data_IF_653783964334
#
_entry.id   IF_653783964334
#
_cell.length_a   1.000
_cell.length_b   1.000
_cell.length_c   1.000
_cell.angle_alpha   90.00
_cell.angle_beta   90.00
_cell.angle_gamma   90.00
#
_symmetry.space_group_name_H-M   'P 1'
#
loop_
_entity.id
_entity.type
_entity.pdbx_description
1 polymer ?
#
# COMPACT_ATOMS: atom_id res chain seq x y z
N UNK A 1 51.00 20.88 16.70
CA UNK A 1 51.60 22.29 16.75
C UNK A 1 53.08 22.28 15.62
N UNK A 2 53.17 23.51 14.79
CA UNK A 2 52.69 24.81 15.19
C UNK A 2 52.30 25.72 13.97
N UNK A 3 51.53 26.44 13.92
CA UNK A 3 51.32 27.98 13.77
C UNK A 3 50.58 28.41 12.49
N UNK A 4 50.02 29.12 12.15
CA UNK A 4 49.68 30.47 12.86
C UNK A 4 48.22 31.09 13.38
N UNK A 5 48.01 31.68 13.93
CA UNK A 5 47.12 32.41 14.72
C UNK A 5 46.96 33.88 14.12
N UNK A 6 45.89 34.31 14.31
CA UNK A 6 45.34 36.10 13.90
C UNK A 6 45.09 36.85 12.88
N UNK A 7 44.25 36.86 12.66
CA UNK A 7 43.18 37.91 13.20
C UNK A 7 42.04 38.27 12.44
N UNK A 8 40.91 38.37 13.62
CA UNK A 8 39.53 39.19 12.90
C UNK A 8 39.36 40.28 12.44
N UNK A 9 38.16 40.76 11.61
CA UNK A 9 37.83 41.65 11.14
C UNK A 9 36.63 41.90 9.94
N UNK A 10 35.83 42.10 10.86
CA UNK A 10 34.25 42.40 10.46
C UNK A 10 34.08 43.50 9.07
N UNK A 11 33.19 43.54 8.28
CA UNK A 11 32.11 44.33 7.36
C UNK A 11 31.24 43.86 6.70
N UNK A 12 30.04 44.60 6.65
CA UNK A 12 28.81 44.55 5.72
C UNK A 12 29.08 44.49 4.21
N UNK A 13 27.74 44.10 4.35
CA UNK A 13 26.88 43.85 2.73
C UNK A 13 27.52 43.60 1.47
N UNK A 14 26.65 43.51 0.64
CA UNK A 14 25.82 43.70 -0.86
C UNK A 14 25.56 42.65 -1.48
N UNK A 15 24.45 42.65 -1.93
CA UNK A 15 23.92 41.70 -2.72
C UNK A 15 24.62 40.82 -3.69
N UNK A 16 24.49 39.89 -4.33
CA UNK A 16 24.59 38.98 -5.34
C UNK A 16 23.51 37.66 -5.63
N UNK A 17 22.37 38.63 -6.40
CA UNK A 17 21.87 37.90 -7.51
C UNK A 17 22.76 36.68 -8.49
N UNK A 18 22.36 35.61 -8.12
CA UNK A 18 22.86 34.52 -9.48
C UNK A 18 21.67 33.90 -9.19
N UNK A 19 21.17 35.01 -10.91
CA UNK A 19 20.39 34.07 -12.19
C UNK A 19 20.39 32.43 -12.04
N UNK A 20 19.36 31.53 -11.74
CA UNK A 20 19.50 30.44 -12.09
C UNK A 20 18.78 30.02 -13.38
N UNK A 21 19.66 29.66 -14.37
CA UNK A 21 18.94 29.04 -16.27
C UNK A 21 17.84 29.11 -15.94
N UNK A 22 17.35 30.17 -16.81
CA UNK A 22 16.10 29.78 -17.62
C UNK A 22 15.20 28.70 -17.79
N UNK A 23 13.80 28.21 -17.66
CA UNK A 23 13.16 27.63 -18.05
C UNK A 23 13.26 27.45 -19.67
N UNK A 24 13.28 28.51 -20.48
CA UNK A 24 13.52 28.16 -22.12
C UNK A 24 14.68 27.29 -22.46
N UNK A 25 15.83 26.72 -21.69
CA UNK A 25 16.96 25.85 -21.81
C UNK A 25 16.73 24.29 -21.98
N UNK A 26 15.55 24.33 -21.17
CA UNK A 26 14.92 22.48 -20.85
C UNK A 26 14.23 22.11 -22.79
N UNK A 27 13.66 22.79 -23.02
CA UNK A 27 12.01 22.53 -23.85
C UNK A 27 13.10 22.42 -25.09
N UNK A 28 14.62 22.84 -25.54
CA UNK A 28 14.93 22.93 -26.92
C UNK A 28 15.87 21.56 -27.36
N UNK A 29 16.15 21.02 -26.44
CA UNK A 29 16.93 19.43 -26.29
C UNK A 29 15.80 18.22 -26.65
N UNK A 30 14.49 18.53 -26.83
CA UNK A 30 13.63 16.62 -27.09
C UNK A 30 13.02 17.43 -28.60
N UNK A 31 13.85 18.03 -29.44
CA UNK A 31 13.58 18.50 -31.15
C UNK A 31 14.39 17.74 -32.07
N UNK A 32 15.32 16.72 -31.64
CA UNK A 32 16.21 16.45 -32.58
C UNK A 32 16.48 14.31 -32.37
N UNK A 33 16.46 14.05 -33.52
CA UNK A 33 16.16 12.34 -33.56
C UNK A 33 14.86 11.71 -33.41
N UNK A 34 14.17 12.08 -34.86
CA UNK A 34 13.03 10.84 -35.17
C UNK A 34 14.09 10.25 -36.65
N UNK A 35 14.38 9.13 -36.29
CA UNK A 35 15.16 7.95 -37.40
C UNK A 35 13.51 7.79 -37.98
N UNK A 36 13.14 7.52 -39.25
CA UNK A 36 12.44 6.84 -40.05
C UNK A 36 11.48 5.74 -39.56
N UNK A 37 10.66 5.59 -39.42
CA UNK A 37 9.89 4.03 -39.75
C UNK A 37 8.32 4.45 -39.96
N UNK A 38 8.12 5.15 -41.73
CA UNK A 38 6.89 5.71 -42.07
C UNK A 38 6.82 4.26 -43.09
N UNK A 39 5.57 3.77 -43.46
CA UNK A 39 5.26 3.25 -44.60
C UNK A 39 3.73 3.13 -44.25
N UNK A 40 2.87 4.02 -44.95
CA UNK A 40 1.78 4.03 -45.52
C UNK A 40 0.52 4.46 -44.37
N UNK A 41 0.22 5.36 -44.18
CA UNK A 41 -1.00 5.74 -44.45
C UNK A 41 -1.19 7.45 -44.38
N UNK A 42 -1.96 8.02 -45.10
CA UNK A 42 -2.11 9.25 -44.86
C UNK A 42 -3.32 9.89 -43.86
N UNK A 43 -3.15 10.71 -43.34
CA UNK A 43 -4.19 10.96 -41.97
C UNK A 43 -4.05 12.32 -41.87
N UNK A 44 -4.25 13.23 -43.28
CA UNK A 44 -4.34 15.16 -42.94
C UNK A 44 -5.08 15.10 -41.46
N UNK A 45 -4.70 16.04 -40.54
CA UNK A 45 -5.37 16.45 -39.65
C UNK A 45 -5.37 17.97 -40.15
N UNK A 46 -7.16 18.59 -40.03
CA UNK A 46 -7.56 19.89 -40.41
C UNK A 46 -8.12 19.91 -38.99
N UNK A 47 -7.84 21.31 -38.37
CA UNK A 47 -8.45 21.70 -37.24
C UNK A 47 -9.61 22.63 -37.00
N UNK A 48 -10.69 22.14 -36.92
CA UNK A 48 -12.13 22.91 -36.65
C UNK A 48 -12.98 22.68 -35.39
N UNK A 49 -13.38 23.63 -34.95
CA UNK A 49 -14.70 23.21 -33.53
C UNK A 49 -15.57 22.09 -33.75
N UNK A 50 -15.93 20.94 -32.41
CA UNK A 50 -17.08 20.87 -32.28
C UNK A 50 -17.10 19.34 -32.32
N UNK A 51 -17.82 18.76 -31.00
CA UNK A 51 -18.36 17.51 -30.09
C UNK A 51 -17.65 16.29 -30.96
N UNK A 52 -16.74 15.73 -30.21
CA UNK A 52 -16.52 13.94 -30.62
C UNK A 52 -17.81 13.34 -30.14
N UNK A 53 -18.98 12.74 -31.15
CA UNK A 53 -19.66 11.06 -31.10
C UNK A 53 -18.64 10.45 -31.50
N UNK A 54 -18.44 8.92 -31.42
CA UNK A 54 -17.39 7.70 -31.41
C UNK A 54 -18.84 7.14 -32.11
N UNK A 55 -18.87 6.94 -33.52
CA UNK A 55 -20.33 5.91 -33.84
C UNK A 55 -19.09 4.49 -34.84
N UNK A 56 -18.64 3.51 -34.26
CA UNK A 56 -18.65 2.53 -35.22
C UNK A 56 -18.79 0.76 -34.58
N UNK A 57 -20.31 0.53 -34.52
CA UNK A 57 -21.12 -0.68 -34.90
C UNK A 57 -22.74 -0.90 -35.08
N UNK A 58 -22.67 -1.18 -35.90
CA UNK A 58 -24.27 -0.84 -36.29
C UNK A 58 -24.90 -2.01 -35.56
N UNK A 59 -26.04 -1.77 -34.85
CA UNK A 59 -27.51 -2.10 -34.11
C UNK A 59 -27.86 -1.31 -33.99
N UNK A 60 -29.42 -1.26 -34.67
CA UNK A 60 -30.36 -0.16 -34.39
C UNK A 60 -31.21 -0.68 -32.97
N UNK A 61 -31.18 0.89 -32.00
CA UNK A 61 -31.96 0.45 -31.06
C UNK A 61 -32.68 1.76 -30.42
N UNK A 62 -33.97 1.96 -30.61
CA UNK A 62 -34.72 3.29 -30.56
C UNK A 62 -35.37 3.08 -29.20
N UNK A 63 -34.90 4.44 -28.31
CA UNK A 63 -35.76 4.78 -27.43
C UNK A 63 -35.76 6.66 -27.35
N UNK A 64 -36.16 7.59 -27.72
CA UNK A 64 -37.38 8.05 -26.77
C UNK A 64 -37.20 9.27 -26.48
N UNK A 65 -37.27 10.62 -26.98
CA UNK A 65 -36.77 12.14 -25.93
C UNK A 65 -37.45 12.62 -25.53
N UNK A 66 -37.07 12.83 -24.30
CA UNK A 66 -38.06 13.76 -23.35
C UNK A 66 -37.32 15.06 -22.86
N UNK A 67 -38.06 15.85 -23.37
CA UNK A 67 -37.64 17.41 -23.02
C UNK A 67 -37.74 17.70 -22.02
N UNK A 68 -36.69 18.94 -21.55
CA UNK A 68 -36.47 19.65 -19.88
C UNK A 68 -37.30 20.48 -19.59
N UNK A 69 -37.99 20.28 -18.54
CA UNK A 69 -38.56 21.90 -17.80
C UNK A 69 -37.94 21.69 -16.68
N UNK A 70 -37.62 23.56 -16.58
CA UNK A 70 -37.94 24.17 -15.46
C UNK A 70 -37.23 23.83 -13.89
N UNK A 71 -36.38 24.07 -13.90
CA UNK A 71 -36.54 23.97 -11.95
C UNK A 71 -35.28 24.92 -11.59
N UNK A 72 -35.69 26.13 -11.12
CA UNK A 72 -34.92 27.50 -10.48
C UNK A 72 -34.84 27.16 -9.07
N UNK A 73 -33.46 28.16 -8.86
CA UNK A 73 -33.00 28.00 -7.52
C UNK A 73 -31.72 27.43 -7.16
N UNK A 74 -30.47 27.72 -6.77
CA UNK A 74 -30.24 27.46 -5.76
C UNK A 74 -28.74 28.27 -5.79
N UNK A 75 -27.92 29.28 -4.80
CA UNK A 75 -26.91 29.95 -5.14
C UNK A 75 -26.17 29.12 -4.84
N UNK A 76 -24.93 30.42 -5.47
CA UNK A 76 -23.01 29.58 -5.92
C UNK A 76 -22.52 28.94 -4.42
N UNK A 77 -22.16 28.64 -4.20
CA UNK A 77 -21.13 28.38 -3.24
C UNK A 77 -19.71 27.63 -4.08
N UNK A 78 -18.83 28.76 -3.58
CA UNK A 78 -17.44 28.63 -4.32
C UNK A 78 -17.24 27.47 -3.77
N UNK A 79 -16.70 25.78 -4.99
CA UNK A 79 -15.74 25.58 -4.78
C UNK A 79 -14.56 25.29 -4.26
N UNK A 80 -14.18 24.85 -2.88
CA UNK A 80 -12.90 24.46 -2.62
C UNK A 80 -13.10 23.10 -2.57
N UNK A 81 -12.24 22.61 -4.17
CA UNK A 81 -11.67 20.66 -3.70
C UNK A 81 -10.38 20.77 -3.43
N UNK A 82 -10.45 20.20 -2.16
CA UNK A 82 -9.56 19.85 -1.12
C UNK A 82 -9.29 18.30 -1.55
N UNK A 83 -9.37 17.57 -2.37
CA UNK A 83 -8.80 16.39 -2.76
C UNK A 83 -7.29 16.15 -2.83
N UNK A 84 -6.36 15.01 -2.53
CA UNK A 84 -4.79 15.36 -3.12
C UNK A 84 -5.18 15.67 -4.49
N UNK A 85 -5.21 16.04 -4.92
CA UNK A 85 -4.93 16.93 -6.52
C UNK A 85 -3.49 15.98 -6.74
N UNK A 86 -3.46 15.06 -7.52
CA UNK A 86 -2.39 14.31 -8.61
C UNK A 86 -2.62 15.97 -9.31
N UNK A 87 -1.18 16.19 -9.45
CA UNK A 87 -0.81 17.81 -9.99
C UNK A 87 -0.87 17.02 -11.95
N UNK A 88 -0.65 18.29 -12.28
CA UNK A 88 -1.05 17.50 -13.98
C UNK A 88 -0.32 16.55 -14.59
N UNK A 89 1.08 16.88 -14.43
CA UNK A 89 2.00 16.18 -14.00
C UNK A 89 1.69 14.36 -13.91
N UNK A 90 1.22 14.21 -12.69
CA UNK A 90 1.44 12.90 -11.81
C UNK A 90 0.11 12.33 -13.23
N UNK A 91 -1.01 12.96 -13.52
CA UNK A 91 -2.11 12.09 -14.12
C UNK A 91 -1.40 12.11 -15.52
N UNK A 92 -0.70 13.03 -15.91
CA UNK A 92 -0.29 12.69 -17.06
C UNK A 92 0.98 11.53 -17.21
N UNK A 93 1.39 10.97 -16.45
CA UNK A 93 2.67 10.35 -16.16
C UNK A 93 2.17 9.04 -15.98
N UNK A 94 0.80 8.33 -15.09
CA UNK A 94 0.07 7.69 -14.98
C UNK A 94 -0.36 6.84 -15.93
N UNK A 95 -1.42 8.54 -17.16
CA UNK A 95 -1.39 8.37 -18.08
C UNK A 95 -0.85 7.33 -19.20
N UNK A 96 0.16 7.71 -19.67
CA UNK A 96 1.58 7.50 -20.41
C UNK A 96 1.81 6.16 -20.05
N UNK A 97 1.89 5.72 -18.41
CA UNK A 97 2.40 4.32 -18.21
C UNK A 97 1.28 3.76 -18.52
N UNK A 98 -0.18 4.32 -18.31
CA UNK A 98 -1.15 3.00 -19.19
C UNK A 98 -1.21 2.71 -20.82
N UNK A 99 -0.17 3.58 -21.53
CA UNK A 99 0.04 3.28 -22.90
C UNK A 99 0.99 2.36 -23.10
N UNK A 100 2.07 1.98 -22.04
CA UNK A 100 3.29 1.23 -22.07
C UNK A 100 3.42 -0.46 -22.41
N UNK A 101 4.03 -0.76 -23.33
CA UNK A 101 3.51 -2.72 -23.71
C UNK A 101 4.03 -2.78 -22.00
N UNK A 102 3.21 -4.35 -22.07
CA UNK A 102 3.40 -4.78 -20.91
C UNK A 102 4.71 -5.85 -20.24
N UNK A 103 5.50 -5.64 -21.22
CA UNK A 103 7.02 -6.39 -20.41
C UNK A 103 7.66 -5.10 -19.89
N UNK A 104 7.56 -3.92 -20.48
CA UNK A 104 8.27 -2.79 -19.76
C UNK A 104 7.46 -2.39 -18.24
N UNK A 105 5.95 -2.54 -17.82
CA UNK A 105 5.15 -2.60 -17.20
C UNK A 105 5.80 -3.88 -16.22
N UNK A 106 6.22 -4.55 -16.53
CA UNK A 106 6.73 -5.77 -15.92
C UNK A 106 7.74 -5.90 -14.99
N UNK A 107 9.03 -4.70 -16.00
CA UNK A 107 10.48 -4.86 -15.78
C UNK A 107 10.59 -4.30 -14.36
N UNK A 108 9.45 -3.26 -14.43
CA UNK A 108 9.21 -2.35 -13.22
C UNK A 108 8.81 -3.19 -11.79
N UNK A 109 7.21 -3.26 -12.47
CA UNK A 109 6.63 -4.22 -10.97
C UNK A 109 7.45 -5.60 -11.01
N UNK A 110 8.56 -6.09 -11.08
CA UNK A 110 9.16 -7.33 -10.81
C UNK A 110 9.76 -6.45 -9.42
N UNK A 111 10.41 -5.53 -9.15
CA UNK A 111 11.20 -4.70 -8.20
C UNK A 111 9.82 -5.00 -7.07
N UNK A 112 7.96 -5.27 -6.87
CA UNK A 112 7.33 -4.75 -6.01
C UNK A 112 6.65 -6.20 -5.89
N UNK A 113 6.60 -7.10 -6.90
CA UNK A 113 5.94 -8.43 -6.63
C UNK A 113 7.02 -9.49 -6.99
N UNK A 114 7.12 -10.63 -5.92
CA UNK A 114 7.98 -11.51 -5.76
C UNK A 114 8.34 -12.48 -6.79
N UNK A 115 6.93 -12.56 -7.93
CA UNK A 115 7.17 -13.31 -9.04
C UNK A 115 5.33 -13.96 -9.35
N UNK A 116 5.24 -14.96 -10.17
CA UNK A 116 3.85 -14.82 -10.73
C UNK A 116 3.94 -16.42 -9.95
N UNK A 117 4.71 -17.12 -9.47
CA UNK A 117 4.75 -18.61 -8.40
C UNK A 117 5.51 -18.18 -7.61
N UNK A 118 5.19 -19.65 -6.71
CA UNK A 118 5.24 -19.31 -5.00
C UNK A 118 6.85 -19.63 -5.04
N UNK A 119 7.01 -20.50 -5.81
CA UNK A 119 8.89 -20.69 -6.26
C UNK A 119 9.28 -19.10 -6.46
N UNK A 120 9.06 -18.01 -7.12
CA UNK A 120 9.74 -17.17 -7.29
C UNK A 120 10.05 -16.45 -5.41
N UNK A 121 8.51 -16.60 -5.15
CA UNK A 121 8.19 -15.71 -3.73
C UNK A 121 9.51 -16.57 -2.68
N UNK A 122 9.37 -17.51 -2.58
CA UNK A 122 9.84 -18.64 -1.48
C UNK A 122 11.79 -18.09 -1.89
N UNK A 123 12.34 -17.79 -3.11
CA UNK A 123 13.00 -17.50 -3.60
C UNK A 123 13.84 -16.34 -3.13
N UNK A 124 12.84 -15.10 -3.44
CA UNK A 124 12.69 -13.59 -2.77
C UNK A 124 13.07 -13.21 -1.37
N UNK A 125 12.25 -14.45 -0.89
CA UNK A 125 12.12 -14.60 0.75
C UNK A 125 13.12 -14.98 1.48
N UNK A 126 13.88 -16.08 0.94
CA UNK A 126 15.53 -16.53 1.37
C UNK A 126 16.08 -15.38 1.40
N UNK A 127 16.32 -15.02 0.04
CA UNK A 127 17.22 -13.88 -0.43
C UNK A 127 17.55 -12.68 0.77
N UNK A 128 15.58 -12.42 1.40
CA UNK A 128 16.14 -11.07 1.87
C UNK A 128 16.36 -11.69 3.24
N UNK A 129 15.94 -12.84 4.02
CA UNK A 129 16.06 -13.46 5.29
C UNK A 129 17.73 -13.00 5.66
N UNK A 130 18.64 -12.59 4.85
CA UNK A 130 19.92 -12.57 4.93
C UNK A 130 19.81 -11.31 5.37
N UNK A 131 18.96 -10.42 5.21
CA UNK A 131 19.22 -9.09 5.55
C UNK A 131 18.04 -8.85 6.57
N UNK A 132 17.93 -9.77 7.44
CA UNK A 132 17.33 -10.03 8.93
C UNK A 132 16.07 -9.29 8.84
N UNK A 133 15.24 -9.92 7.71
CA UNK A 133 13.84 -9.40 7.26
C UNK A 133 12.67 -11.00 7.61
N UNK A 134 11.46 -10.35 8.33
CA UNK A 134 10.27 -11.35 8.26
C UNK A 134 9.66 -11.05 6.71
N UNK A 135 8.74 -12.24 7.35
CA UNK A 135 7.83 -11.90 5.51
C UNK A 135 5.91 -11.67 6.17
N UNK A 136 5.23 -11.28 5.41
CA UNK A 136 3.95 -11.30 5.38
C UNK A 136 3.38 -11.93 3.56
N UNK A 137 2.98 -13.15 3.62
CA UNK A 137 2.76 -13.44 1.98
C UNK A 137 1.41 -13.27 1.71
N UNK A 138 0.98 -12.51 0.35
CA UNK A 138 -0.33 -12.39 -0.20
C UNK A 138 -0.37 -12.83 -2.13
N UNK A 139 -1.47 -13.62 -1.67
CA UNK A 139 -1.37 -14.58 -2.91
C UNK A 139 -2.54 -13.31 -4.12
N UNK A 140 -1.66 -13.40 -4.68
CA UNK A 140 -2.35 -11.71 -5.79
C UNK A 140 -3.88 -12.62 -6.63
N UNK A 141 -4.93 -12.48 -6.99
CA UNK A 141 -5.82 -13.01 -7.72
C UNK A 141 -7.17 -11.19 -7.69
N UNK A 142 -7.65 -11.83 -8.95
CA UNK A 142 -9.44 -11.19 -8.70
C UNK A 142 -10.02 -10.79 -7.42
N UNK A 143 -11.29 -10.17 -7.73
CA UNK A 143 -12.23 -10.66 -6.52
C UNK A 143 -12.91 -11.65 -7.50
N UNK A 144 -13.35 -12.94 -6.31
CA UNK A 144 -14.38 -13.79 -6.89
C UNK A 144 -15.32 -13.74 -7.29
N UNK A 145 -15.59 -14.08 -8.19
CA UNK A 145 -17.69 -14.25 -8.37
C UNK A 145 -18.34 -15.43 -8.41
N UNK A 146 -17.47 -16.74 -7.67
CA UNK A 146 -17.91 -18.38 -7.76
C UNK A 146 -17.08 -18.97 -6.48
N UNK A 147 -17.40 -19.85 -5.74
CA UNK A 147 -17.38 -20.04 -4.43
C UNK A 147 -16.34 -21.34 -5.02
N UNK A 148 -16.15 -21.46 -6.19
CA UNK A 148 -15.27 -22.30 -7.01
C UNK A 148 -14.20 -21.72 -6.54
N UNK A 149 -14.26 -20.61 -7.15
CA UNK A 149 -12.79 -19.65 -7.31
C UNK A 149 -12.19 -19.29 -6.03
N UNK A 150 -12.61 -19.86 -4.86
CA UNK A 150 -12.74 -19.75 -3.58
C UNK A 150 -11.50 -20.57 -3.18
N UNK A 151 -11.96 -21.77 -4.06
CA UNK A 151 -11.10 -22.87 -3.42
C UNK A 151 -9.43 -22.96 -4.43
N UNK A 152 -9.42 -22.08 -5.28
CA UNK A 152 -8.05 -21.94 -5.76
C UNK A 152 -7.62 -21.21 -4.74
N UNK A 153 -7.85 -20.05 -3.96
CA UNK A 153 -7.00 -19.25 -3.22
C UNK A 153 -6.56 -20.34 -1.63
N UNK A 154 -8.15 -20.84 -1.17
CA UNK A 154 -7.79 -21.88 0.11
C UNK A 154 -6.48 -23.21 -0.63
N UNK A 155 -6.67 -23.68 -1.52
CA UNK A 155 -5.63 -24.19 -1.88
C UNK A 155 -3.94 -23.86 -2.10
N UNK A 156 -4.17 -22.17 -2.58
CA UNK A 156 -2.52 -21.84 -2.69
C UNK A 156 -2.18 -21.19 -1.57
N UNK A 157 -2.84 -21.20 -0.53
CA UNK A 157 -2.38 -20.68 0.33
C UNK A 157 -2.15 -21.86 1.86
N UNK A 158 -2.30 -23.18 1.70
CA UNK A 158 -2.24 -24.73 2.19
C UNK A 158 -1.05 -24.60 1.33
N UNK A 159 -0.52 -24.23 0.46
CA UNK A 159 0.57 -24.63 -0.56
C UNK A 159 1.42 -23.51 -0.02
N UNK A 160 1.43 -22.34 0.35
CA UNK A 160 1.53 -21.10 1.25
C UNK A 160 2.45 -21.53 2.61
N UNK A 161 1.71 -21.90 3.22
CA UNK A 161 1.73 -22.44 4.66
C UNK A 161 2.85 -23.96 4.84
N UNK A 162 2.68 -24.56 3.52
CA UNK A 162 3.56 -25.70 3.44
C UNK A 162 5.31 -25.36 3.25
N UNK A 163 5.27 -24.39 2.38
CA UNK A 163 6.53 -23.93 1.97
C UNK A 163 6.95 -23.06 3.04
N UNK A 164 6.31 -22.23 3.66
CA UNK A 164 6.57 -21.61 4.78
C UNK A 164 7.30 -22.81 6.04
N UNK A 165 6.85 -23.14 5.72
CA UNK A 165 7.32 -25.14 7.29
C UNK A 165 8.25 -25.32 6.92
N UNK A 166 8.34 -26.01 5.57
CA UNK A 166 9.07 -26.95 5.21
C UNK A 166 10.55 -25.60 4.72
N UNK A 167 10.43 -24.64 4.59
CA UNK A 167 11.82 -23.95 4.20
C UNK A 167 11.97 -22.95 5.15
N UNK A 168 11.43 -22.90 6.28
CA UNK A 168 11.66 -22.34 8.43
C UNK A 168 11.63 -21.21 7.48
N UNK A 169 10.52 -20.77 7.08
CA UNK A 169 10.89 -18.96 6.60
C UNK A 169 9.96 -18.74 7.86
N UNK A 170 10.95 -17.34 8.19
CA UNK A 170 9.99 -16.25 9.13
C UNK A 170 8.62 -15.55 8.43
N UNK A 171 7.45 -16.17 7.80
CA UNK A 171 6.23 -15.29 7.66
C UNK A 171 5.35 -16.17 8.28
N UNK A 172 4.09 -15.01 7.94
CA UNK A 172 3.11 -14.99 7.86
C UNK A 172 2.09 -14.84 6.67
N UNK A 173 0.65 -15.42 6.76
CA UNK A 173 -0.10 -14.80 5.61
C UNK A 173 -0.70 -13.74 6.11
N UNK A 174 -1.00 -12.82 4.98
CA UNK A 174 -1.91 -12.02 4.59
C UNK A 174 -3.05 -12.66 3.85
N UNK A 175 -4.29 -12.40 3.99
CA UNK A 175 -5.73 -13.48 3.25
C UNK A 175 -6.28 -11.86 3.02
N UNK A 176 -7.47 -11.95 1.99
CA UNK A 176 -8.09 -11.15 1.41
C UNK A 176 -9.75 -12.08 1.93
N UNK A 177 -10.87 -11.49 2.98
CA UNK A 177 -11.63 -12.24 3.07
C UNK A 177 -12.32 -12.43 2.18
N UNK A 178 -12.57 -11.46 1.19
CA UNK A 178 -13.61 -11.65 -0.72
C UNK A 178 -13.05 -12.55 -0.88
N UNK A 179 -11.66 -13.21 -0.95
CA UNK A 179 -10.94 -14.12 -2.11
C UNK A 179 -11.32 -15.48 -1.06
N UNK A 180 -12.48 -15.30 0.14
CA UNK A 180 -12.86 -16.61 0.70
C UNK A 180 -14.56 -17.55 0.74
N UNK A 181 -14.69 -15.85 -0.21
CA UNK A 181 -16.32 -15.84 -0.23
C UNK A 181 -17.22 -15.00 0.39
N UNK A 182 -16.49 -14.56 1.55
CA UNK A 182 -17.08 -13.29 2.04
C UNK A 182 -18.49 -12.33 1.38
N UNK A 183 -18.09 -11.82 -0.04
CA UNK A 183 -19.00 -11.24 -0.80
C UNK A 183 -20.32 -11.92 -1.34
N UNK A 184 -20.25 -13.36 -1.10
CA UNK A 184 -20.96 -14.08 -2.06
C UNK A 184 -21.54 -14.75 -1.29
N UNK A 185 -20.35 -15.83 0.02
CA UNK A 185 -21.75 -16.22 1.08
C UNK A 185 -20.77 -16.30 2.20
N UNK A 186 -21.23 -15.38 2.84
CA UNK A 186 -20.40 -15.25 4.57
C UNK A 186 -20.24 -16.41 5.37
N UNK A 187 -21.39 -17.56 5.36
CA UNK A 187 -20.83 -18.25 5.92
C UNK A 187 -19.92 -19.47 5.64
N UNK A 188 -20.01 -19.98 4.39
CA UNK A 188 -18.84 -20.31 3.55
C UNK A 188 -17.54 -19.70 4.01
N UNK A 189 -17.48 -17.94 3.67
CA UNK A 189 -16.27 -17.37 3.85
C UNK A 189 -15.84 -17.78 5.28
N UNK A 190 -16.52 -17.79 6.51
CA UNK A 190 -16.22 -18.47 7.89
C UNK A 190 -15.63 -19.64 7.97
N UNK A 191 -16.22 -20.52 7.04
CA UNK A 191 -15.38 -21.90 7.18
C UNK A 191 -14.42 -22.21 6.50
N UNK A 192 -14.07 -21.17 5.39
CA UNK A 192 -12.70 -21.44 5.26
C UNK A 192 -11.53 -20.83 5.46
N UNK A 193 -11.95 -19.50 6.05
CA UNK A 193 -11.18 -18.36 6.72
C UNK A 193 -10.86 -19.45 8.26
N UNK A 194 -11.78 -19.99 9.03
CA UNK A 194 -11.28 -21.13 10.34
C UNK A 194 -10.56 -22.06 10.12
N UNK A 195 -10.81 -23.44 8.81
CA UNK A 195 -10.10 -24.38 8.69
C UNK A 195 -8.94 -24.03 8.15
N UNK A 196 -8.22 -22.62 7.48
CA UNK A 196 -6.97 -22.19 7.28
C UNK A 196 -6.20 -22.06 8.69
N UNK A 197 -7.27 -20.65 9.73
CA UNK A 197 -6.70 -20.94 10.68
C UNK A 197 -6.20 -21.94 11.51
N UNK A 198 -7.02 -22.95 11.68
CA UNK A 198 -6.79 -24.08 12.49
C UNK A 198 -5.69 -24.40 11.77
N UNK A 199 -4.85 -24.93 10.38
CA UNK A 199 -3.73 -25.64 9.89
C UNK A 199 -2.72 -24.59 9.96
N UNK A 200 -2.86 -23.27 9.84
CA UNK A 200 -1.76 -22.27 10.47
C UNK A 200 -1.34 -22.13 11.75
N UNK A 201 -2.11 -23.08 12.83
CA UNK A 201 -2.21 -22.59 14.14
C UNK A 201 -0.89 -24.08 14.51
N UNK A 202 -1.06 -25.43 13.76
CA UNK A 202 -0.88 -26.40 14.10
C UNK A 202 0.64 -26.28 13.99
N UNK A 203 1.11 -24.59 13.05
CA UNK A 203 2.28 -24.06 12.77
C UNK A 203 3.02 -22.90 13.13
N UNK A 204 2.08 -22.80 14.10
CA UNK A 204 2.39 -21.28 15.07
C UNK A 204 2.36 -20.29 14.17
N UNK A 205 1.65 -20.71 12.44
CA UNK A 205 1.88 -19.35 11.34
C UNK A 205 0.59 -18.17 11.83
N UNK A 206 1.09 -16.92 12.09
CA UNK A 206 -0.34 -16.21 12.07
C UNK A 206 -0.48 -15.44 10.60
N UNK A 207 -2.06 -15.31 10.83
CA UNK A 207 -3.04 -14.96 9.47
C UNK A 207 -3.42 -13.45 9.84
N UNK A 208 -2.85 -12.61 8.76
CA UNK A 208 -3.45 -11.40 8.67
C UNK A 208 -4.97 -11.11 8.12
N UNK A 209 -5.76 -10.43 8.17
CA UNK A 209 -6.83 -10.56 7.26
C UNK A 209 -6.35 -9.06 6.97
N UNK A 210 -6.48 -8.90 5.53
CA UNK A 210 -6.45 -7.84 5.19
C UNK A 210 -7.56 -6.82 4.86
N UNK A 211 -7.80 -5.51 5.24
CA UNK A 211 -8.55 -4.87 5.04
C UNK A 211 -8.87 -3.97 3.59
N UNK A 212 -9.96 -4.46 3.09
CA UNK A 212 -9.91 -4.02 1.83
C UNK A 212 -11.35 -2.91 1.77
N UNK A 213 -12.22 -2.78 0.97
CA UNK A 213 -12.79 -1.36 0.74
C UNK A 213 -13.95 -1.54 2.08
N UNK A 214 -14.83 0.14 2.26
CA UNK A 214 -15.20 -0.13 3.38
C UNK A 214 -16.91 -1.21 3.33
N UNK A 215 -16.94 -1.69 2.33
CA UNK A 215 -18.30 -2.51 2.21
C UNK A 215 -17.61 -4.07 2.91
N UNK A 216 -17.04 -4.18 3.34
CA UNK A 216 -16.06 -5.54 3.86
C UNK A 216 -15.62 -5.12 5.46
N UNK A 217 -15.38 -4.10 5.75
CA UNK A 217 -15.17 -3.64 6.97
C UNK A 217 -15.37 -4.25 8.27
N UNK A 218 -16.84 -4.03 8.61
CA UNK A 218 -17.20 -4.36 9.95
C UNK A 218 -17.25 -6.10 9.70
N UNK A 219 -17.69 -6.76 8.61
CA UNK A 219 -17.68 -8.33 8.69
C UNK A 219 -15.70 -9.09 8.56
N UNK A 220 -15.66 -8.25 7.97
CA UNK A 220 -13.60 -8.52 8.73
C UNK A 220 -13.41 -8.28 9.64
N UNK A 221 -14.19 -7.45 10.68
CA UNK A 221 -13.79 -7.11 12.21
C UNK A 221 -14.06 -8.67 12.87
N UNK A 222 -15.73 -8.66 12.23
CA UNK A 222 -16.57 -9.52 12.92
C UNK A 222 -16.05 -11.10 12.50
N UNK A 223 -15.64 -11.01 11.85
CA UNK A 223 -14.73 -12.59 11.55
C UNK A 223 -13.76 -12.64 12.39
N UNK A 224 -12.76 -11.78 12.84
CA UNK A 224 -11.47 -11.59 13.76
C UNK A 224 -12.26 -11.80 15.10
N UNK A 225 -13.12 -10.99 15.43
CA UNK A 225 -14.14 -11.30 16.97
C UNK A 225 -14.58 -12.73 16.85
N UNK A 226 -14.97 -13.17 15.76
CA UNK A 226 -15.89 -14.97 15.57
C UNK A 226 -14.62 -15.70 15.86
N UNK A 227 -13.58 -15.71 15.36
CA UNK A 227 -12.20 -16.38 15.35
C UNK A 227 -11.80 -16.66 17.15
N UNK A 228 -11.47 -15.56 17.12
CA UNK A 228 -11.06 -15.78 18.96
C UNK A 228 -11.73 -16.02 19.95
N UNK A 229 -13.81 -16.01 19.70
CA UNK A 229 -14.43 -16.54 20.36
C UNK A 229 -14.35 -18.44 20.56
N UNK A 230 -13.73 -18.46 19.40
CA UNK A 230 -13.53 -19.97 18.92
C UNK A 230 -12.03 -20.57 19.55
N UNK A 231 -11.66 -19.74 19.98
CA UNK A 231 -9.86 -20.08 20.87
C UNK A 231 -8.73 -19.92 19.78
N UNK A 232 -9.15 -19.50 18.53
CA UNK A 232 -8.17 -19.18 17.57
C UNK A 232 -7.84 -17.64 17.80
N UNK A 233 -6.49 -17.43 17.90
CA UNK A 233 -5.73 -16.54 18.84
C UNK A 233 -4.65 -16.22 17.79
N UNK A 234 -4.39 -16.91 16.99
CA UNK A 234 -3.50 -16.76 15.87
C UNK A 234 -3.60 -15.79 14.39
N UNK A 235 -4.86 -15.24 14.99
CA UNK A 235 -5.76 -14.47 13.68
C UNK A 235 -5.52 -12.50 14.48
N UNK A 236 -5.78 -11.50 13.34
CA UNK A 236 -6.40 -10.61 13.47
C UNK A 236 -6.08 -9.65 12.18
N UNK A 237 -6.73 -8.80 12.25
CA UNK A 237 -6.88 -7.46 11.10
C UNK A 237 -6.36 -6.38 11.07
N UNK A 238 -6.20 -5.89 9.74
CA UNK A 238 -5.50 -4.69 8.96
C UNK A 238 -6.84 -3.54 9.40
N UNK A 239 -6.55 -2.69 9.86
CA UNK A 239 -7.36 -1.21 10.26
C UNK A 239 -6.68 -0.37 9.14
N UNK A 240 -7.77 0.76 8.53
CA UNK A 240 -7.36 2.08 7.65
C UNK A 240 -7.10 3.07 8.05
N UNK A 241 -6.22 4.01 8.47
CA UNK A 241 -6.71 5.36 9.51
C UNK A 241 -6.98 6.11 8.99
N UNK A 242 -7.20 6.10 7.40
CA UNK A 242 -8.38 7.69 6.92
C UNK A 242 -9.77 7.02 7.38
N UNK A 243 -10.26 5.93 7.42
CA UNK A 243 -11.43 5.70 7.70
C UNK A 243 -11.92 6.28 8.23
N UNK A 244 -13.12 7.50 9.06
CA UNK A 244 -13.70 8.13 10.36
C UNK A 244 -13.78 7.29 11.31
N UNK A 245 -14.50 6.10 10.93
CA UNK A 245 -14.52 5.05 11.86
C UNK A 245 -13.82 4.47 12.77
N UNK A 246 -12.25 4.00 12.35
CA UNK A 246 -11.04 4.10 12.96
C UNK A 246 -10.70 3.69 14.32
N UNK A 247 -11.22 4.90 14.90
CA UNK A 247 -10.90 5.02 15.96
C UNK A 247 -11.73 4.51 16.63
N UNK A 248 -13.30 4.23 16.92
CA UNK A 248 -14.23 3.56 17.18
C UNK A 248 -13.78 1.92 17.11
N UNK A 249 -13.18 1.35 15.85
CA UNK A 249 -12.72 0.02 15.53
C UNK A 249 -11.76 -0.64 16.67
N UNK A 250 -11.15 0.69 17.09
CA UNK A 250 -9.61 -0.17 17.87
C UNK A 250 -10.23 0.09 18.79
N UNK A 251 -10.86 1.15 19.37
CA UNK A 251 -11.62 0.66 21.05
C UNK A 251 -12.70 -0.47 21.08
N UNK A 252 -13.55 -0.53 20.30
CA UNK A 252 -14.15 -1.92 20.35
C UNK A 252 -12.93 -3.17 20.59
N UNK A 253 -12.26 -3.49 19.51
CA UNK A 253 -11.52 -4.88 19.50
C UNK A 253 -10.68 -4.53 20.36
N UNK A 254 -10.21 -3.96 20.70
CA UNK A 254 -9.01 -3.74 21.99
C UNK A 254 -9.76 -4.16 23.12
N UNK A 255 -11.53 -3.36 23.70
CA UNK A 255 -12.08 -3.69 24.81
C UNK A 255 -12.58 -5.45 24.57
N UNK A 256 -12.92 -6.33 23.28
CA UNK A 256 -13.01 -7.48 23.62
C UNK A 256 -11.98 -8.05 23.52
N UNK A 257 -10.88 -8.06 22.80
CA UNK A 257 -9.65 -8.83 22.77
C UNK A 257 -8.64 -8.65 23.82
N UNK A 258 -8.81 -7.61 24.12
CA UNK A 258 -7.59 -6.89 25.30
C UNK A 258 -5.93 -7.28 24.46
N UNK A 259 -5.00 -7.74 25.66
CA UNK A 259 -3.77 -7.81 25.05
C UNK A 259 -3.83 -9.06 23.75
N UNK A 260 -5.07 -9.74 23.64
CA UNK A 260 -4.61 -10.70 22.03
C UNK A 260 -4.92 -9.69 20.95
N UNK A 261 -5.57 -8.65 21.27
CA UNK A 261 -5.68 -7.73 19.96
C UNK A 261 -4.45 -7.44 19.34
N UNK A 262 -4.38 -7.90 17.72
CA UNK A 262 -3.40 -7.85 17.26
C UNK A 262 -3.46 -6.99 15.99
N UNK A 263 -3.17 -5.96 15.45
CA UNK A 263 -3.44 -5.08 14.35
C UNK A 263 -2.19 -5.13 13.41
N UNK A 264 -2.57 -4.75 12.00
CA UNK A 264 -1.61 -3.96 11.29
C UNK A 264 -2.69 -2.88 11.05
N UNK A 265 -1.85 -1.62 10.93
CA UNK A 265 -2.67 -0.66 10.75
C UNK A 265 -1.87 0.59 9.63
N UNK A 266 -2.84 1.13 8.73
CA UNK A 266 -1.96 1.31 7.44
C UNK A 266 -2.83 2.65 7.39
N UNK A 267 -2.72 3.60 6.15
CA UNK A 267 -3.79 4.51 5.47
C UNK A 267 -4.60 4.64 5.44
N UNK A 268 -4.79 3.11 4.24
CA UNK A 268 -5.86 2.87 3.86
C UNK A 268 -5.48 3.34 2.27
N UNK A 269 -6.01 2.57 0.84
CA UNK A 269 -5.38 1.79 -0.04
C UNK A 269 -6.98 2.61 -0.64
N UNK A 270 -8.07 2.52 -0.42
CA UNK A 270 -9.07 2.74 -1.42
C UNK A 270 -9.41 4.13 -1.25
N UNK A 271 -9.83 4.94 -2.06
CA UNK A 271 -10.39 6.16 -2.55
C UNK A 271 -11.64 6.32 -2.25
N UNK A 272 -11.86 6.42 -0.55
CA UNK A 272 -13.30 6.50 -0.14
C UNK A 272 -13.80 7.63 -0.02
N UNK A 273 -15.02 7.87 -0.52
CA UNK A 273 -16.01 9.17 0.30
C UNK A 273 -15.64 10.21 1.03
N UNK A 274 -15.26 11.54 1.19
CA UNK A 274 -15.53 12.32 2.31
C UNK A 274 -16.13 12.37 3.39
N UNK A 275 -17.41 11.99 3.22
CA UNK A 275 -18.22 11.18 4.18
C UNK A 275 -18.07 9.99 5.19
N UNK A 276 -16.96 9.24 5.02
CA UNK A 276 -16.61 8.12 5.50
C UNK A 276 -15.22 8.52 5.54
N UNK A 277 -14.34 8.85 5.04
CA UNK A 277 -12.65 9.29 5.24
C UNK A 277 -12.32 10.36 4.78
N UNK A 278 -11.41 10.36 5.80
CA UNK A 278 -10.11 11.51 4.95
C UNK A 278 -9.53 11.16 3.67
N UNK A 279 -9.30 12.62 3.40
CA UNK A 279 -8.90 13.05 2.08
C UNK A 279 -7.43 13.62 2.04
N UNK A 280 -7.63 14.26 2.62
CA UNK A 280 -6.06 15.25 3.07
C UNK A 280 -4.91 14.31 3.78
N UNK A 281 -3.61 14.28 3.11
CA UNK A 281 -2.81 13.86 3.27
C UNK A 281 -2.32 14.06 4.71
N UNK A 282 -2.09 14.78 5.64
CA UNK A 282 -1.70 15.33 6.63
C UNK A 282 -2.38 14.81 7.84
N UNK A 283 -4.23 15.16 7.64
CA UNK A 283 -4.88 14.44 8.18
C UNK A 283 -4.78 12.61 8.63
N UNK A 284 -4.72 12.44 7.45
CA UNK A 284 -4.36 10.60 7.46
C UNK A 284 -3.04 10.33 8.15
N UNK A 285 -2.30 11.21 7.98
CA UNK A 285 -1.05 11.01 8.92
C UNK A 285 -1.09 10.94 10.06
N UNK A 286 -2.00 12.60 10.41
CA UNK A 286 -2.13 12.50 11.98
C UNK A 286 -3.35 11.73 12.44
N UNK A 287 -4.09 11.06 11.78
CA UNK A 287 -5.15 10.06 11.88
C UNK A 287 -4.12 8.88 12.61
N UNK A 288 -3.26 8.15 11.80
CA UNK A 288 -2.74 7.47 12.05
C UNK A 288 -1.36 7.52 13.39
N UNK A 289 -0.70 8.60 12.95
CA UNK A 289 -0.05 8.56 14.86
C UNK A 289 -1.15 8.58 15.96
N UNK A 290 -2.13 9.26 15.97
CA UNK A 290 -3.08 8.94 16.81
C UNK A 290 -3.69 7.84 17.42
N UNK A 291 -3.83 6.98 16.22
CA UNK A 291 -4.35 5.11 15.83
C UNK A 291 -3.12 4.55 16.63
N UNK A 292 -2.15 4.61 15.63
CA UNK A 292 -0.70 3.79 16.60
C UNK A 292 -0.88 4.08 17.95
N UNK A 293 -0.53 5.31 18.53
CA UNK A 293 -0.68 5.31 20.05
C UNK A 293 -1.61 4.64 20.60
N UNK A 294 -3.17 4.68 20.51
CA UNK A 294 -4.01 4.49 20.60
C UNK A 294 -4.03 2.88 20.67
N UNK A 295 -3.76 1.99 20.20
CA UNK A 295 -3.21 0.66 19.81
C UNK A 295 -2.50 -0.20 21.03
N UNK A 296 -1.01 0.97 20.96
CA UNK A 296 -0.34 0.73 21.85
C UNK A 296 -0.40 0.52 23.61
N UNK A 297 -1.59 1.86 23.73
CA UNK A 297 -2.11 2.56 24.74
C UNK A 297 -3.22 1.30 25.36
N UNK A 298 -3.70 0.30 24.08
CA UNK A 298 -4.63 -0.58 24.47
C UNK A 298 -4.25 -1.82 24.61
N UNK A 299 -2.45 -2.04 24.61
CA UNK A 299 -2.02 -3.24 24.95
C UNK A 299 -1.54 -4.23 23.80
N UNK A 300 -2.52 -3.90 22.37
CA UNK A 300 -2.39 -4.91 21.23
C UNK A 300 -0.76 -4.61 21.05
N UNK A 301 -0.45 -5.55 19.75
CA UNK A 301 0.42 -6.17 18.74
C UNK A 301 0.27 -5.20 17.80
N UNK A 302 0.88 -4.49 17.67
CA UNK A 302 0.85 -3.26 16.56
C UNK A 302 2.05 -3.42 15.47
N UNK A 303 1.51 -4.19 14.46
CA UNK A 303 2.22 -3.93 12.80
C UNK A 303 1.58 -2.36 12.23
N UNK A 304 3.32 -1.59 12.03
CA UNK A 304 3.22 -0.11 11.84
C UNK A 304 3.31 -0.64 10.19
N UNK A 305 2.36 0.07 9.17
CA UNK A 305 2.39 -0.41 7.82
C UNK A 305 2.60 0.93 6.59
N UNK A 306 3.69 1.71 7.35
CA UNK A 306 4.04 2.81 6.56
C UNK A 306 5.05 2.87 5.92
N UNK A 307 5.80 3.61 5.15
CA UNK A 307 6.70 3.87 4.11
C UNK A 307 6.91 5.82 4.33
N UNK A 308 6.34 6.45 5.45
CA UNK A 308 6.58 7.70 5.60
C UNK A 308 7.23 8.19 6.85
N UNK A 309 8.29 8.71 6.81
CA UNK A 309 9.34 9.43 7.83
C UNK A 309 8.68 9.82 8.89
N UNK A 310 7.48 11.09 8.78
CA UNK A 310 6.76 11.60 10.03
C UNK A 310 6.22 10.00 10.79
N UNK A 311 5.58 9.38 10.12
CA UNK A 311 4.78 8.27 11.13
C UNK A 311 6.11 7.55 11.34
N UNK A 312 6.75 7.06 10.85
CA UNK A 312 8.16 6.18 11.26
C UNK A 312 8.84 7.02 12.26
N UNK A 313 9.09 8.27 12.08
CA UNK A 313 9.89 9.44 13.60
C UNK A 313 8.61 9.71 14.33
N UNK A 314 7.55 9.45 14.41
CA UNK A 314 7.00 9.97 15.83
C UNK A 314 6.49 8.21 16.04
N UNK A 315 6.53 7.22 15.45
CA UNK A 315 6.62 6.12 16.34
C UNK A 315 7.72 5.30 16.89
N UNK A 316 8.94 5.67 16.42
CA UNK A 316 10.09 5.83 17.63
C UNK A 316 10.08 6.56 18.76
N UNK A 317 8.96 7.73 18.74
CA UNK A 317 9.18 7.97 19.88
C UNK A 317 8.30 7.97 20.16
N UNK A 318 6.77 7.37 20.24
CA UNK A 318 6.20 6.92 21.28
C UNK A 318 6.26 5.78 22.05
N UNK A 319 7.20 5.15 21.07
CA UNK A 319 7.78 3.85 21.56
C UNK A 319 8.82 3.98 23.17
N UNK A 320 9.79 5.00 22.64
CA UNK A 320 10.52 5.57 23.59
C UNK A 320 9.81 5.89 24.79
N UNK A 321 8.72 6.54 24.44
CA UNK A 321 7.97 7.14 25.67
C UNK A 321 7.23 6.40 26.65
N UNK A 322 7.18 5.35 26.09
CA UNK A 322 6.35 3.85 26.70
C UNK A 322 7.46 2.56 27.48
N UNK A 323 8.89 3.36 26.95
CA UNK A 323 9.90 2.43 27.13
C UNK A 323 9.77 1.15 26.43
N UNK A 324 9.32 1.15 25.36
CA UNK A 324 9.13 0.46 24.06
C UNK A 324 10.90 0.55 23.47
N UNK A 325 11.38 -0.94 23.12
CA UNK A 325 12.24 -0.73 21.77
C UNK A 325 12.94 -1.95 21.43
N UNK A 326 13.87 -2.39 20.55
CA UNK A 326 14.13 -3.05 19.83
C UNK A 326 15.26 -3.74 21.53
N UNK A 327 14.99 -5.15 21.49
CA UNK A 327 15.49 -5.80 22.56
C UNK A 327 15.05 -5.43 23.90
N UNK A 328 14.17 -4.41 23.70
CA UNK A 328 13.49 -4.63 25.38
C UNK A 328 11.72 -5.61 25.17
N UNK A 329 12.27 -5.85 26.62
CA UNK A 329 10.52 -6.67 26.52
C UNK A 329 9.61 -5.75 26.83
N UNK A 330 8.10 -5.55 26.08
CA UNK A 330 6.77 -5.25 26.48
C UNK A 330 6.40 -4.95 27.59
N UNK A 331 6.68 -3.72 28.13
CA UNK A 331 6.50 -3.38 29.52
C UNK A 331 5.08 -2.83 30.25
N UNK A 332 4.44 -2.96 28.84
CA UNK A 332 2.83 -2.91 28.88
C UNK A 332 2.43 -4.02 29.66
N UNK A 333 1.50 -3.65 30.76
CA UNK A 333 0.86 -4.69 32.04
C UNK A 333 -0.36 -5.47 30.89
N UNK A 334 -1.02 -4.89 30.15
CA UNK A 334 -1.95 -5.34 29.57
C UNK A 334 -2.04 -5.75 27.97
N UNK A 335 -0.39 -5.39 27.69
CA UNK A 335 -0.30 -6.56 26.73
C UNK A 335 -0.16 -8.31 26.54
N UNK A 336 -0.24 -8.56 25.50
CA UNK A 336 -0.71 -10.05 25.63
C UNK A 336 0.55 -11.24 25.80
N UNK A 337 0.51 -12.45 25.74
CA UNK A 337 1.95 -13.04 26.06
C UNK A 337 2.54 -12.78 24.49
N UNK A 338 4.22 -12.93 25.00
CA UNK A 338 5.31 -13.08 24.02
C UNK A 338 4.52 -14.03 22.87
N UNK A 339 4.78 -14.33 21.79
CA UNK A 339 4.13 -14.68 20.48
C UNK A 339 5.45 -15.13 19.93
N UNK A 340 5.66 -16.14 19.26
CA UNK A 340 6.61 -16.71 17.77
C UNK A 340 6.49 -15.87 16.71
N UNK A 341 7.46 -15.84 16.02
CA UNK A 341 7.75 -14.28 14.58
C UNK A 341 7.03 -13.37 14.83
N UNK A 342 6.90 -12.78 16.29
CA UNK A 342 6.37 -11.53 16.70
C UNK A 342 7.38 -10.59 17.78
N UNK A 343 7.54 -9.25 17.21
CA UNK A 343 8.43 -8.12 18.17
C UNK A 343 8.04 -7.99 19.52
N UNK A 344 8.49 -7.36 20.09
CA UNK A 344 8.16 -6.86 21.25
C UNK A 344 6.66 -6.08 21.36
N UNK A 345 5.86 -6.42 21.34
CA UNK A 345 4.36 -5.48 21.09
C UNK A 345 4.63 -5.15 19.53
N UNK A 346 5.21 -4.73 18.66
CA UNK A 346 5.39 -4.15 17.45
C UNK A 346 6.10 -4.29 16.80
N UNK A 347 5.89 -4.27 15.18
CA UNK A 347 6.64 -3.97 14.23
C UNK A 347 6.62 -3.10 12.97
N UNK A 348 7.73 -3.12 12.24
CA UNK A 348 7.82 -1.84 11.07
C UNK A 348 7.39 -3.07 10.04
N UNK A 349 6.33 -2.29 8.90
CA UNK A 349 5.68 -3.48 7.89
C UNK A 349 6.11 -2.24 6.58
N UNK A 350 6.72 -3.08 5.75
CA UNK A 350 7.03 -1.98 4.58
C UNK A 350 6.86 -3.24 3.44
N UNK A 351 6.03 -2.73 2.05
CA UNK A 351 5.88 -2.93 0.71
C UNK A 351 7.09 -3.30 0.26
N UNK A 352 6.97 -4.74 -0.22
CA UNK A 352 8.77 -5.57 -1.24
C UNK A 352 8.72 -3.70 -2.46
N UNK A 353 9.94 -4.12 -2.14
CA UNK A 353 10.44 -2.66 -3.11
C UNK A 353 10.50 -1.44 -3.11
N UNK A 354 9.86 -0.61 -1.97
CA UNK A 354 9.36 0.27 -1.36
C UNK A 354 10.20 0.94 -0.35
N UNK A 355 10.82 1.66 -0.49
CA UNK A 355 11.94 2.32 0.59
C UNK A 355 12.71 1.33 1.38
N UNK A 356 13.41 0.05 0.08
CA UNK A 356 14.00 -0.54 1.08
C UNK A 356 15.41 0.05 2.28
N UNK A 357 15.53 0.98 1.65
CA UNK A 357 17.31 1.78 2.61
C UNK A 357 16.51 2.32 4.00
N UNK A 358 14.95 2.52 3.93
CA UNK A 358 14.51 3.22 5.16
C UNK A 358 14.25 1.49 6.36
N UNK A 359 13.52 0.54 5.31
CA UNK A 359 13.66 -0.87 6.14
C UNK A 359 14.95 -1.42 6.51
N UNK A 360 15.99 -1.29 5.88
CA UNK A 360 17.38 -1.84 6.38
C UNK A 360 17.79 -1.09 7.65
N UNK A 361 17.73 0.37 7.72
CA UNK A 361 18.41 1.45 8.63
C UNK A 361 16.83 0.61 9.83
N UNK A 362 16.23 0.36 9.98
CA UNK A 362 15.11 0.26 11.17
C UNK A 362 15.72 -1.41 11.49
N UNK A 363 16.12 -1.94 10.80
CA UNK A 363 16.49 -3.46 11.07
C UNK A 363 18.13 -3.40 11.69
N UNK A 364 18.69 -2.49 11.00
CA UNK A 364 19.94 -2.59 11.65
C UNK A 364 20.06 -1.96 13.37
N UNK A 365 18.56 -1.15 13.30
CA UNK A 365 18.55 -0.40 14.67
C UNK A 365 18.14 -1.11 15.68
N UNK A 366 17.67 -2.64 15.49
CA UNK A 366 17.27 -3.63 15.63
C UNK A 366 15.66 -4.24 15.66
N UNK A 367 15.28 -2.95 15.07
CA UNK A 367 13.47 -3.00 15.17
C UNK A 367 13.09 -3.99 13.92
N UNK A 368 11.98 -5.29 14.62
CA UNK A 368 11.66 -6.04 13.85
C UNK A 368 11.27 -5.30 12.51
N UNK A 369 11.38 -5.91 11.22
CA UNK A 369 11.00 -5.35 9.84
C UNK A 369 10.38 -6.36 9.16
N UNK A 370 9.10 -6.52 8.64
CA UNK A 370 7.98 -7.41 7.97
C UNK A 370 8.18 -6.79 6.91
N UNK A 371 8.17 -7.24 5.16
CA UNK A 371 8.54 -7.53 4.11
C UNK A 371 6.63 -7.94 3.69
N UNK A 372 6.20 -7.30 3.00
CA UNK A 372 4.57 -7.74 2.65
C UNK A 372 5.20 -8.16 0.85
N UNK A 373 4.92 -9.32 0.76
CA UNK A 373 5.57 -10.12 -0.54
C UNK A 373 4.13 -9.99 -1.43
N UNK A 374 3.76 -9.77 -2.13
CA UNK A 374 2.94 -9.98 -3.30
C UNK A 374 3.33 -11.11 -4.24
N UNK A 375 3.15 -12.35 -4.57
CA UNK A 375 3.07 -12.88 -5.22
C UNK A 375 1.79 -13.32 -6.62
N UNK A 376 1.97 -13.43 -7.77
CA UNK A 376 0.99 -14.66 -8.78
C UNK A 376 0.73 -13.66 -10.22
N UNK A 377 0.04 -14.30 -10.80
CA UNK A 377 -0.02 -14.08 -12.21
C UNK A 377 -0.81 -12.76 -12.57
N UNK A 378 -1.60 -12.20 -11.62
CA UNK A 378 -1.80 -11.04 -11.41
C UNK A 378 -1.34 -9.84 -11.00
N UNK A 379 -0.11 -9.96 -11.41
CA UNK A 379 1.08 -8.78 -10.99
C UNK A 379 0.50 -7.54 -11.82
N UNK A 380 -0.02 -7.31 -12.63
CA UNK A 380 -0.12 -6.25 -13.64
C UNK A 380 -1.25 -5.57 -12.84
N UNK A 381 -2.12 -5.75 -12.18
CA UNK A 381 -3.31 -5.31 -12.01
C UNK A 381 -3.25 -4.36 -10.59
N UNK A 382 -2.30 -5.44 -10.04
CA UNK A 382 -1.82 -5.03 -8.29
C UNK A 382 -0.90 -4.08 -8.64
N UNK A 383 -0.16 -3.71 -9.75
CA UNK A 383 1.26 -2.60 -9.92
C UNK A 383 0.38 -1.47 -11.02
N UNK A 384 -0.78 -1.48 -11.15
CA UNK A 384 -1.44 -0.33 -11.70
C UNK A 384 -2.06 -0.05 -10.63
N UNK A 385 -2.84 -0.14 -10.27
CA UNK A 385 -3.41 -0.16 -8.25
C UNK A 385 -2.17 0.41 -8.04
N UNK A 386 -1.00 0.41 -7.30
CA UNK A 386 -0.09 0.67 -7.00
C UNK A 386 0.62 2.14 -7.45
N UNK A 387 0.58 2.07 -8.89
CA UNK A 387 1.01 2.99 -9.68
C UNK A 387 0.27 4.53 -9.59
N UNK A 388 -1.20 3.94 -9.64
CA UNK A 388 -2.50 5.24 -9.38
C UNK A 388 -2.24 5.60 -8.32
N UNK A 389 -1.80 4.98 -7.28
CA UNK A 389 -1.58 5.76 -5.67
C UNK A 389 -0.01 6.50 -5.34
N UNK A 390 1.27 6.00 -6.29
CA UNK A 390 2.30 6.70 -5.41
C UNK A 390 2.77 7.02 -6.96
N UNK A 391 2.34 8.43 -7.70
CA UNK A 391 2.79 8.93 -8.71
C UNK A 391 4.35 9.26 -9.19
N UNK A 392 5.22 8.71 -7.70
CA UNK A 392 6.71 8.87 -7.54
C UNK A 392 7.61 7.72 -8.42
N UNK A 393 6.51 6.09 -8.35
CA UNK A 393 6.56 5.00 -8.83
C UNK A 393 6.24 5.21 -10.63
N UNK A 394 4.86 5.84 -10.98
CA UNK A 394 4.95 6.32 -12.12
C UNK A 394 6.24 6.99 -12.70
N UNK A 395 6.42 7.99 -12.26
CA UNK A 395 7.71 9.02 -12.27
C UNK A 395 9.08 8.34 -12.40
N UNK A 396 9.47 7.48 -11.36
CA UNK A 396 10.29 5.80 -11.96
C UNK A 396 10.34 5.26 -13.32
N UNK A 397 9.20 5.15 -13.55
CA UNK A 397 8.87 3.78 -14.83
C UNK A 397 9.13 4.95 -15.96
N UNK A 398 8.73 6.03 -15.77
CA UNK A 398 9.05 7.23 -17.05
C UNK A 398 10.50 7.58 -16.81
N UNK A 399 10.89 7.39 -15.84
CA UNK A 399 12.54 7.99 -15.74
C UNK A 399 13.21 6.76 -16.54
N UNK A 400 13.08 5.51 -16.21
CA UNK A 400 13.43 4.51 -16.64
C UNK A 400 13.63 4.04 -18.26
N UNK A 401 12.62 4.62 -18.82
CA UNK A 401 12.36 4.60 -19.96
C UNK A 401 13.17 5.85 -20.75
N UNK A 402 12.87 7.06 -20.59
CA UNK A 402 14.00 8.70 -20.83
C UNK A 402 15.10 8.76 -20.40
N UNK A 403 15.52 8.28 -19.42
CA UNK A 403 16.96 8.00 -18.81
C UNK A 403 17.68 6.56 -18.10
N UNK A 404 17.43 5.80 -18.76
CA UNK A 404 17.68 4.04 -18.55
C UNK A 404 18.95 4.21 -17.76
N UNK A 405 20.16 5.80 -18.11
CA UNK A 405 21.48 5.43 -17.52
C UNK A 405 21.44 6.06 -16.13
N UNK A 406 20.35 6.69 -15.94
CA UNK A 406 20.35 7.12 -14.52
C UNK A 406 19.65 6.08 -13.35
N UNK A 407 19.24 4.84 -13.44
CA UNK A 407 19.05 4.08 -12.45
C UNK A 407 19.80 3.05 -12.20
N UNK A 408 21.54 2.91 -12.60
CA UNK A 408 22.49 2.07 -11.84
C UNK A 408 22.55 2.84 -10.52
N UNK A 409 22.38 1.75 -9.69
CA UNK A 409 22.92 1.75 -8.45
C UNK A 409 23.03 0.55 -7.83
#
# INVERSE_FOLDING_TARGET
MPAWLKKLGSSQDGDRICNGPSLSSTLNLMLVFVPKLATRSSIEMKTDFGLWTIVANGRNSRFGGIHPSNCQGAPSVLRGAGGVQMGVLGRFMVTLTKCMPRFMVAAVARRYVAGKDLENAISVMQKLSSEGACFTVDVLGEEISTLDEAQFFIDEYDRVLDAIVEHKLDANLSIKPTAFGLLIDEKIAYQNIERLLENAAEHDVFVRLDMEDHRVTQSTIDIVLAMHQKGLTNVGTVLQSRLLRTHEDIESICNVLGGAADFRICKGVYLEPEDIALTGYQEIVDALKSHISQMLDGGAYVGIASHDMPVIEHTIDALKQREMGPSIADPRKNAGAVRTGKGPGYEFQMLLGVRGNVRRKLAQEGHRTRIYIPYGNRWYEYSMRRLDENPDVAMHIVKSMLLPWTNRR
#
